data_IF_554716853881
#
_entry.id   IF_554716853881
#
_cell.length_a   1.000
_cell.length_b   1.000
_cell.length_c   1.000
_cell.angle_alpha   90.00
_cell.angle_beta   90.00
_cell.angle_gamma   90.00
#
_symmetry.space_group_name_H-M   'P 1'
#
loop_
_entity.id
_entity.type
_entity.pdbx_description
1 polymer ?
#
# COMPACT_ATOMS: atom_id res chain seq x y z
N UNK A 1 12.74 -26.63 43.00
CA UNK A 1 11.80 -25.99 42.28
C UNK A 1 12.43 -24.71 41.87
N UNK A 2 13.97 -24.44 41.60
CA UNK A 2 14.34 -23.26 40.73
C UNK A 2 14.01 -23.59 39.05
N UNK A 3 13.87 -24.78 38.71
CA UNK A 3 13.39 -25.14 36.99
C UNK A 3 12.01 -24.40 36.82
N UNK A 4 11.28 -24.90 37.46
CA UNK A 4 9.62 -24.48 37.05
C UNK A 4 9.64 -22.63 37.03
N UNK A 5 10.82 -21.98 38.02
CA UNK A 5 10.06 -19.88 37.37
C UNK A 5 11.28 -19.74 35.95
N UNK A 6 12.27 -20.48 35.72
CA UNK A 6 13.15 -20.02 34.54
C UNK A 6 11.94 -20.39 33.01
N UNK A 7 11.44 -21.24 33.29
CA UNK A 7 10.69 -21.85 31.94
C UNK A 7 9.21 -20.68 31.70
N UNK A 8 8.69 -20.40 33.27
CA UNK A 8 7.47 -19.13 33.12
C UNK A 8 7.79 -18.10 32.64
N UNK A 9 9.39 -17.49 32.72
CA UNK A 9 9.88 -16.05 31.96
C UNK A 9 10.29 -16.36 30.81
N UNK A 10 10.57 -17.12 29.88
CA UNK A 10 10.73 -17.22 28.77
C UNK A 10 9.58 -16.90 28.03
N UNK A 11 8.63 -17.68 28.06
CA UNK A 11 7.42 -17.83 27.50
C UNK A 11 6.95 -16.54 27.25
N UNK A 12 7.01 -15.47 28.27
CA UNK A 12 6.10 -14.23 28.21
C UNK A 12 6.85 -12.88 27.45
N UNK A 13 8.11 -13.23 26.74
CA UNK A 13 8.23 -11.74 25.74
C UNK A 13 8.77 -12.80 24.31
N UNK A 14 8.31 -13.70 24.07
CA UNK A 14 8.13 -13.50 22.15
C UNK A 14 7.60 -12.39 21.52
N UNK A 15 8.13 -11.45 21.56
CA UNK A 15 8.63 -10.27 20.58
C UNK A 15 7.50 -10.95 19.53
N UNK A 16 6.53 -10.66 19.64
CA UNK A 16 5.50 -10.60 18.77
C UNK A 16 6.14 -10.01 17.38
N UNK A 17 6.54 -10.38 16.65
CA UNK A 17 7.39 -9.04 15.43
C UNK A 17 5.99 -9.18 14.75
N UNK A 18 5.44 -8.36 14.90
CA UNK A 18 3.89 -7.68 14.02
C UNK A 18 4.93 -7.51 12.46
N UNK A 19 4.34 -8.86 11.72
CA UNK A 19 5.45 -9.51 10.46
C UNK A 19 5.70 -8.03 9.88
N UNK A 20 6.76 -8.12 9.23
CA UNK A 20 7.16 -6.70 8.55
C UNK A 20 6.46 -5.75 7.98
N UNK A 21 6.53 -4.48 7.72
CA UNK A 21 6.12 -3.79 7.35
C UNK A 21 6.88 -4.27 5.85
N UNK A 22 7.76 -5.10 5.39
CA UNK A 22 8.41 -5.27 3.74
C UNK A 22 7.93 -6.34 3.26
N UNK A 23 6.93 -6.94 3.92
CA UNK A 23 6.33 -8.33 3.59
C UNK A 23 5.19 -8.16 3.26
N UNK A 24 3.94 -8.97 1.78
CA UNK A 24 3.07 -9.27 1.47
C UNK A 24 2.26 -9.64 2.54
N UNK A 25 1.16 -9.80 3.65
CA UNK A 25 0.70 -11.49 4.34
C UNK A 25 -0.71 -11.18 3.51
N UNK A 26 -0.76 -12.73 2.76
CA UNK A 26 -2.15 -13.06 2.56
C UNK A 26 -3.12 -12.72 3.36
N UNK A 27 -4.24 -12.31 2.63
CA UNK A 27 -5.41 -11.95 3.19
C UNK A 27 -6.70 -12.92 2.73
N UNK A 28 -7.62 -12.34 3.28
CA UNK A 28 -8.52 -13.34 2.79
C UNK A 28 -9.19 -12.77 1.38
N UNK A 29 -9.21 -10.71 1.00
CA UNK A 29 -9.50 -10.03 -0.11
C UNK A 29 -8.10 -10.58 -0.81
N UNK A 30 -6.75 -10.56 -0.51
CA UNK A 30 -5.87 -10.32 -1.65
C UNK A 30 -4.97 -11.76 -1.39
N UNK A 31 -5.16 -12.46 -2.32
CA UNK A 31 -4.33 -14.05 -1.99
C UNK A 31 -4.16 -14.60 -3.73
N UNK A 32 -3.77 -15.87 -3.66
CA UNK A 32 -3.14 -16.42 -4.77
C UNK A 32 -4.38 -16.57 -5.44
N UNK A 33 -5.40 -16.95 -5.02
CA UNK A 33 -6.56 -17.45 -6.24
C UNK A 33 -7.21 -16.15 -7.08
N UNK A 34 -6.73 -15.27 -6.82
CA UNK A 34 -7.41 -13.68 -7.65
C UNK A 34 -6.27 -13.91 -9.18
N UNK A 35 -6.54 -14.80 -10.09
CA UNK A 35 -5.84 -14.49 -11.37
C UNK A 35 -5.16 -12.79 -11.54
N UNK A 36 -3.86 -12.13 -12.18
CA UNK A 36 -3.64 -10.72 -12.56
C UNK A 36 -3.46 -10.88 -14.03
N UNK A 37 -3.55 -10.34 -15.10
CA UNK A 37 -2.50 -10.49 -16.11
C UNK A 37 -3.03 -8.97 -16.94
N UNK A 38 -1.23 -8.41 -17.43
CA UNK A 38 -2.02 -7.29 -18.19
C UNK A 38 -2.65 -7.28 -19.55
N UNK A 39 -3.18 -6.66 -19.77
CA UNK A 39 -4.08 -6.25 -21.34
C UNK A 39 -3.55 -6.16 -21.76
N UNK A 40 -3.73 -6.50 -23.29
CA UNK A 40 -2.98 -6.05 -24.61
C UNK A 40 -2.68 -4.40 -24.74
N UNK A 41 -2.89 -3.95 -24.18
CA UNK A 41 -2.70 -2.55 -24.37
C UNK A 41 -1.61 -2.15 -23.13
N UNK A 42 -1.63 -2.77 -22.49
CA UNK A 42 -0.94 -2.44 -21.13
C UNK A 42 0.38 -2.97 -21.45
N UNK A 43 0.48 -4.06 -22.60
CA UNK A 43 1.63 -5.34 -22.79
C UNK A 43 2.29 -4.28 -23.34
N UNK A 44 1.65 -3.12 -23.97
CA UNK A 44 2.73 -2.16 -24.92
C UNK A 44 3.08 -1.20 -24.32
N UNK A 45 2.83 -0.88 -23.12
CA UNK A 45 3.03 0.24 -22.39
C UNK A 45 4.33 -0.74 -21.46
N UNK A 46 3.93 -2.11 -20.82
CA UNK A 46 4.69 -2.73 -20.10
C UNK A 46 6.63 -2.61 -21.10
N UNK A 47 6.32 -2.58 -22.44
CA UNK A 47 7.24 -2.75 -23.39
C UNK A 47 8.19 -1.46 -23.47
N UNK A 48 7.65 -0.09 -23.42
CA UNK A 48 7.87 0.93 -23.59
C UNK A 48 8.54 1.59 -22.42
N UNK A 49 7.99 1.22 -20.91
CA UNK A 49 8.68 1.43 -19.68
C UNK A 49 9.88 0.48 -19.61
N UNK A 50 10.06 -0.81 -20.16
CA UNK A 50 11.67 -1.74 -20.23
C UNK A 50 12.36 -0.92 -20.92
N UNK A 51 11.78 -0.55 -22.02
CA UNK A 51 12.81 0.37 -22.78
C UNK A 51 14.01 1.49 -22.23
N UNK A 52 13.09 2.22 -21.25
CA UNK A 52 13.64 3.32 -20.74
C UNK A 52 14.82 3.30 -19.71
N UNK A 53 15.39 1.48 -19.73
CA UNK A 53 15.94 1.68 -18.90
C UNK A 53 16.86 0.28 -19.39
N UNK A 54 17.84 0.27 -19.22
CA UNK A 54 19.05 -0.98 -19.46
C UNK A 54 18.69 -2.31 -19.28
N UNK A 55 18.62 -3.27 -19.93
CA UNK A 55 18.75 -4.86 -20.29
C UNK A 55 18.97 -5.41 -19.21
N UNK A 56 20.13 -4.84 -18.26
CA UNK A 56 20.17 -5.67 -17.34
C UNK A 56 19.89 -4.71 -15.93
N UNK A 57 19.04 -3.87 -16.10
CA UNK A 57 18.89 -2.96 -14.87
C UNK A 57 16.99 -3.41 -14.65
N UNK A 58 16.35 -4.24 -15.36
CA UNK A 58 14.72 -4.06 -15.41
C UNK A 58 14.32 -4.26 -14.02
N UNK A 59 15.10 -4.36 -12.96
CA UNK A 59 14.58 -4.22 -11.56
C UNK A 59 14.23 -2.48 -11.31
N UNK A 60 15.00 -1.42 -12.10
CA UNK A 60 14.37 0.11 -12.02
C UNK A 60 12.85 0.19 -12.62
N UNK A 61 12.13 -0.76 -13.36
CA UNK A 61 10.85 -0.57 -13.72
C UNK A 61 9.52 -1.33 -12.96
N UNK A 62 10.15 -1.57 -12.04
CA UNK A 62 8.77 -1.79 -10.60
C UNK A 62 8.26 -1.19 -10.21
N UNK A 63 8.30 0.12 -9.88
CA UNK A 63 7.82 1.07 -9.63
C UNK A 63 6.81 1.98 -10.87
N UNK A 64 7.00 1.72 -11.97
CA UNK A 64 5.97 2.11 -13.02
C UNK A 64 4.88 1.22 -13.51
N UNK A 65 5.45 -0.11 -13.39
CA UNK A 65 5.26 -1.05 -13.19
C UNK A 65 3.65 -2.14 -12.53
N UNK A 66 3.84 -1.51 -11.45
CA UNK A 66 3.13 -1.56 -9.92
C UNK A 66 2.20 -0.53 -10.15
N UNK A 67 2.40 0.52 -10.59
CA UNK A 67 1.49 1.40 -10.74
C UNK A 67 0.48 1.44 -12.04
N UNK A 68 1.20 0.87 -13.19
CA UNK A 68 0.26 0.71 -14.54
C UNK A 68 0.00 -0.55 -13.95
N UNK A 69 0.34 -2.02 -13.21
CA UNK A 69 -0.46 -2.47 -12.65
C UNK A 69 -1.91 -2.12 -11.53
N UNK A 70 -1.68 -1.40 -11.11
CA UNK A 70 -2.72 -1.15 -9.64
C UNK A 70 -3.74 -0.34 -10.73
N UNK A 71 -3.51 0.63 -12.07
CA UNK A 71 -4.26 1.50 -12.29
C UNK A 71 -5.09 0.74 -13.19
N UNK A 72 -4.71 -0.88 -13.84
CA UNK A 72 -6.07 -1.83 -14.48
C UNK A 72 -6.76 -2.55 -13.69
N UNK A 73 -6.24 -2.62 -12.26
CA UNK A 73 -7.05 -2.99 -11.53
C UNK A 73 -7.87 -2.71 -10.15
N UNK A 74 -8.26 -1.13 -10.82
CA UNK A 74 -9.28 -0.40 -9.96
C UNK A 74 -8.82 0.10 -8.94
N UNK A 75 -7.62 0.90 -8.87
CA UNK A 75 -6.62 0.96 -7.75
C UNK A 75 -6.17 -0.07 -6.87
N UNK A 76 -6.06 -1.59 -6.94
CA UNK A 76 -5.91 -2.45 -6.47
C UNK A 76 -4.50 -2.90 -6.67
N UNK A 77 -3.83 -2.96 -6.11
CA UNK A 77 -2.65 -3.71 -6.19
C UNK A 77 -2.16 -5.33 -5.53
N UNK A 78 -2.70 -6.26 -6.36
CA UNK A 78 -3.56 -7.61 -6.06
C UNK A 78 -1.74 -8.56 -6.05
N UNK A 79 -2.16 -9.55 -4.85
CA UNK A 79 -0.73 -10.40 -4.48
C UNK A 79 0.10 -11.17 -6.05
N UNK A 80 -1.20 -11.19 -6.49
CA UNK A 80 -0.55 -11.75 -8.32
C UNK A 80 -0.10 -10.84 -9.12
N UNK A 81 -0.89 -9.52 -9.17
CA UNK A 81 -0.08 -8.18 -9.86
C UNK A 81 1.44 -8.45 -9.70
N UNK A 82 1.80 -8.21 -7.94
CA UNK A 82 3.21 -7.90 -7.80
C UNK A 82 3.89 -9.10 -8.04
N UNK A 83 3.76 -10.21 -8.23
CA UNK A 83 4.17 -11.47 -9.02
C UNK A 83 4.46 -11.47 -10.44
N UNK A 84 3.18 -11.20 -10.84
CA UNK A 84 3.46 -10.76 -12.38
C UNK A 84 4.71 -10.09 -12.42
N UNK A 85 4.94 -8.25 -11.93
CA UNK A 85 5.98 -7.83 -12.30
C UNK A 85 6.75 -7.71 -11.54
N UNK A 86 7.09 -8.98 -10.53
CA UNK A 86 8.50 -9.76 -10.68
C UNK A 86 9.34 -10.32 -11.40
N UNK A 87 8.07 -11.74 -12.53
CA UNK A 87 8.36 -12.11 -13.48
C UNK A 87 8.99 -11.33 -14.26
N UNK A 88 8.52 -9.98 -14.62
CA UNK A 88 8.51 -9.39 -16.13
C UNK A 88 10.23 -8.48 -15.70
N UNK A 89 10.03 -8.22 -14.34
CA UNK A 89 11.47 -7.49 -14.13
C UNK A 89 12.57 -8.62 -13.81
N UNK A 90 12.27 -9.88 -13.61
CA UNK A 90 13.25 -11.23 -13.05
C UNK A 90 14.09 -10.71 -12.05
N UNK A 91 13.03 -10.59 -10.91
CA UNK A 91 13.56 -10.08 -9.41
C UNK A 91 12.70 -11.07 -8.44
N UNK A 92 12.89 -11.28 -7.43
CA UNK A 92 12.48 -12.03 -6.50
C UNK A 92 11.31 -11.46 -6.05
N UNK A 93 10.06 -12.13 -5.93
CA UNK A 93 8.63 -11.46 -5.22
C UNK A 93 9.20 -10.63 -4.29
N UNK A 94 10.43 -11.17 -3.46
CA UNK A 94 10.24 -10.60 -1.75
C UNK A 94 10.57 -8.90 -2.50
N UNK A 95 11.82 -8.73 -3.07
CA UNK A 95 12.18 -7.36 -3.96
C UNK A 95 10.98 -6.41 -4.30
N UNK A 96 9.67 -7.14 -4.93
CA UNK A 96 8.80 -6.47 -5.46
C UNK A 96 7.97 -6.45 -4.14
N UNK A 97 7.47 -6.86 -3.08
CA UNK A 97 6.82 -6.64 -1.64
C UNK A 97 7.42 -5.76 -0.87
N UNK A 98 8.60 -5.70 -0.68
CA UNK A 98 9.07 -4.58 -0.27
C UNK A 98 9.29 -3.72 -1.15
N UNK A 99 8.45 -2.96 -2.26
CA UNK A 99 8.46 -1.57 -2.71
C UNK A 99 7.28 -1.43 -2.66
N UNK A 100 6.50 -2.61 -2.93
CA UNK A 100 4.68 -1.99 -2.58
C UNK A 100 3.96 -2.00 -1.21
N UNK A 101 5.07 -2.54 -0.17
CA UNK A 101 4.81 -1.85 1.22
C UNK A 101 5.65 -1.24 1.49
N UNK A 102 6.62 -0.44 1.22
CA UNK A 102 7.54 0.74 1.63
C UNK A 102 6.78 2.13 0.90
N UNK A 103 6.57 1.89 -0.40
CA UNK A 103 5.47 3.63 -0.98
C UNK A 103 4.21 3.22 -0.69
N UNK A 104 3.89 4.25 0.11
CA UNK A 104 1.80 4.44 0.63
C UNK A 104 1.32 4.39 -0.28
N UNK A 105 1.84 5.17 -1.53
CA UNK A 105 0.41 5.21 -2.97
C UNK A 105 0.41 3.52 -3.65
N UNK A 106 0.56 2.33 -3.45
CA UNK A 106 0.28 1.37 -3.46
C UNK A 106 -0.70 0.56 -2.59
N UNK A 107 -1.93 0.66 -2.76
CA UNK A 107 -2.96 0.47 -2.38
C UNK A 107 -3.58 -1.30 -2.42
N UNK A 108 -2.54 -2.27 -1.33
CA UNK A 108 -2.53 -3.56 -0.74
C UNK A 108 -3.72 -4.32 -0.22
N UNK A 109 -4.72 -2.71 -0.20
CA UNK A 109 -6.38 -3.33 0.36
C UNK A 109 -7.03 -2.72 -0.45
N UNK A 110 -8.19 -3.64 -0.69
CA UNK A 110 -9.18 -2.16 -1.62
C UNK A 110 -9.71 -1.06 -0.87
N UNK A 111 -9.52 0.18 -1.85
CA UNK A 111 -10.41 1.39 -1.35
C UNK A 111 -11.26 1.59 -1.95
N UNK A 112 -12.16 2.41 -1.61
CA UNK A 112 -13.23 3.12 -2.20
C UNK A 112 -13.23 4.32 -3.16
N UNK A 113 -14.22 3.86 -4.50
CA UNK A 113 -13.95 4.69 -5.87
C UNK A 113 -13.48 6.13 -5.17
N UNK A 114 -13.45 7.10 -4.46
CA UNK A 114 -12.86 8.65 -4.02
C UNK A 114 -12.21 7.73 -2.62
N UNK A 115 -10.77 7.63 -2.26
CA UNK A 115 -10.18 7.57 -1.37
C UNK A 115 -9.26 8.58 -1.21
N UNK A 116 -10.25 9.40 -0.14
CA UNK A 116 -10.07 10.56 0.63
C UNK A 116 -8.27 10.40 1.61
N UNK A 117 -7.17 10.96 1.10
CA UNK A 117 -6.06 10.95 1.41
C UNK A 117 -5.92 12.50 2.16
N UNK A 118 -5.55 12.86 3.61
CA UNK A 118 -5.74 13.47 4.75
C UNK A 118 -3.98 13.77 5.61
N UNK A 119 -3.30 14.91 4.56
CA UNK A 119 -2.01 14.98 4.97
C UNK A 119 -2.10 15.08 6.99
N UNK A 120 -1.53 13.94 7.73
CA UNK A 120 -1.19 14.22 9.38
C UNK A 120 0.37 14.82 9.89
N UNK A 121 1.13 15.43 8.60
CA UNK A 121 1.95 15.74 9.09
C UNK A 121 2.57 17.34 9.81
N UNK A 122 3.19 17.28 10.08
CA UNK A 122 3.32 18.92 11.31
C UNK A 122 2.60 19.92 10.56
N UNK A 123 3.41 20.72 9.78
CA UNK A 123 2.85 21.63 9.00
C UNK A 123 1.30 21.67 8.95
N UNK A 124 0.27 20.25 8.66
CA UNK A 124 -0.16 20.29 8.48
C UNK A 124 -1.72 20.55 9.50
N UNK A 125 -1.19 19.40 10.51
CA UNK A 125 -1.67 19.84 12.23
C UNK A 125 -2.00 21.13 12.34
N UNK A 126 -0.54 21.78 12.53
CA UNK A 126 -0.59 23.00 12.89
C UNK A 126 -1.76 24.14 11.93
N UNK A 127 -1.99 23.93 11.09
CA UNK A 127 -3.22 24.33 9.78
C UNK A 127 -4.37 23.74 10.18
N UNK A 128 -4.60 22.69 10.95
CA UNK A 128 -5.68 22.25 11.88
C UNK A 128 -6.34 20.78 10.89
N UNK A 129 -5.49 19.61 10.03
CA UNK A 129 -5.63 18.61 9.34
C UNK A 129 -6.82 18.13 10.24
N UNK A 130 -6.62 18.25 11.73
CA UNK A 130 -7.09 17.20 12.78
C UNK A 130 -8.71 17.70 12.56
N UNK A 131 -8.72 18.42 12.30
CA UNK A 131 -10.13 19.09 12.61
C UNK A 131 -11.13 18.75 11.02
N UNK A 132 -10.12 18.86 9.57
CA UNK A 132 -10.45 18.33 8.81
C UNK A 132 -10.88 16.73 8.47
N UNK A 133 -10.10 15.52 9.05
CA UNK A 133 -10.28 14.62 9.79
C UNK A 133 -11.29 14.33 10.68
N UNK A 134 -11.47 15.05 11.52
CA UNK A 134 -12.78 14.77 12.28
C UNK A 134 -13.90 15.36 11.59
N UNK A 135 -14.05 16.13 10.51
CA UNK A 135 -15.35 16.25 9.70
C UNK A 135 -15.69 15.31 8.85
N UNK A 136 -14.77 14.98 8.28
CA UNK A 136 -14.62 13.89 7.40
C UNK A 136 -15.45 12.35 8.31
N UNK A 137 -14.94 12.16 9.31
CA UNK A 137 -15.13 10.94 9.78
C UNK A 137 -17.14 11.03 10.54
N UNK A 138 -17.01 12.51 10.72
CA UNK A 138 -18.73 12.61 11.50
C UNK A 138 -19.36 12.74 10.07
N UNK A 139 -18.66 13.41 8.89
CA UNK A 139 -19.72 13.57 7.63
C UNK A 139 -19.89 12.23 6.91
N UNK A 140 -19.42 11.42 6.79
CA UNK A 140 -19.36 10.04 6.38
C UNK A 140 -19.83 8.96 7.18
N UNK A 141 -19.42 8.97 8.19
CA UNK A 141 -19.97 8.23 9.71
C UNK A 141 -18.85 7.08 9.59
N UNK A 142 -17.60 6.86 9.09
CA UNK A 142 -16.16 6.13 9.23
C UNK A 142 -14.98 6.67 9.91
N UNK A 143 -13.78 6.19 10.57
CA UNK A 143 -12.92 6.44 11.09
C UNK A 143 -11.98 6.61 10.29
N UNK A 144 -11.05 6.85 10.04
CA UNK A 144 -9.98 6.78 9.43
C UNK A 144 -9.28 5.49 9.19
N UNK A 145 -8.68 5.15 8.29
CA UNK A 145 -8.49 3.59 7.80
C UNK A 145 -9.70 2.83 7.08
N UNK A 146 -10.73 3.32 6.94
CA UNK A 146 -12.45 2.42 6.98
C UNK A 146 -12.51 2.79 5.31
N UNK A 147 -13.39 2.10 4.85
CA UNK A 147 -14.61 2.29 3.84
C UNK A 147 -15.98 2.42 4.24
N UNK A 148 -16.56 3.16 3.33
CA UNK A 148 -17.89 3.16 3.24
C UNK A 148 -18.48 1.70 2.99
N UNK A 149 -19.70 1.26 3.85
CA UNK A 149 -20.31 0.42 3.21
C UNK A 149 -20.83 0.28 1.77
N UNK A 150 -21.06 1.70 1.20
CA UNK A 150 -21.64 1.60 -0.15
C UNK A 150 -20.23 1.22 -1.36
N UNK A 151 -18.85 0.80 -0.62
CA UNK A 151 -17.93 1.49 -1.23
C UNK A 151 -17.00 2.21 -2.06
N UNK A 152 -17.86 3.69 -1.86
CA UNK A 152 -17.75 5.17 -2.29
C UNK A 152 -16.85 6.08 -2.05
N UNK A 153 -16.29 5.91 -0.72
CA UNK A 153 -15.32 6.47 0.37
C UNK A 153 -14.63 5.75 1.04
N UNK A 154 -12.90 6.12 1.30
CA UNK A 154 -12.26 6.01 2.27
C UNK A 154 -11.81 6.84 2.27
N UNK A 155 -11.27 7.26 3.69
CA UNK A 155 -10.81 8.12 4.49
C UNK A 155 -9.29 7.68 5.34
N UNK A 156 -8.25 7.77 4.88
CA UNK A 156 -7.06 7.43 5.19
C UNK A 156 -6.15 9.08 5.75
N UNK A 157 -5.02 8.92 7.29
CA UNK A 157 -4.38 9.86 6.80
C UNK A 157 -2.93 9.47 6.64
N UNK A 158 -2.48 10.17 5.55
CA UNK A 158 -0.61 9.82 4.70
C UNK A 158 -0.08 10.80 5.89
N UNK A 159 1.01 10.52 5.13
CA UNK A 159 2.10 11.63 5.63
C UNK A 159 2.43 12.30 4.73
N UNK A 160 3.36 13.28 4.97
CA UNK A 160 3.18 14.62 3.64
C UNK A 160 3.13 14.86 2.28
N UNK A 161 2.21 15.46 2.18
CA UNK A 161 1.70 15.22 0.47
C UNK A 161 2.49 16.03 -0.45
N UNK A 162 3.68 17.11 0.33
CA UNK A 162 4.14 18.04 -0.78
C UNK A 162 4.18 19.24 -1.06
N UNK A 163 2.67 19.23 -0.32
CA UNK A 163 1.94 20.65 -0.82
C UNK A 163 1.94 21.53 0.66
N UNK A 164 3.21 21.51 1.58
CA UNK A 164 3.02 22.21 2.55
C UNK A 164 2.76 24.20 3.12
N UNK A 165 3.03 24.40 1.57
CA UNK A 165 3.42 25.89 1.70
C UNK A 165 1.51 26.01 1.77
N UNK A 166 0.53 24.96 1.17
CA UNK A 166 -0.75 25.63 1.17
C UNK A 166 -1.53 24.33 2.26
N UNK A 167 -1.04 24.37 3.11
CA UNK A 167 -1.43 23.30 4.20
C UNK A 167 -2.80 23.76 4.99
N UNK A 168 -3.78 23.33 5.44
CA UNK A 168 -3.83 21.84 5.43
C UNK A 168 -4.30 21.28 3.72
N UNK A 169 -3.74 20.42 3.79
CA UNK A 169 -3.72 19.38 2.66
C UNK A 169 -4.58 18.31 2.27
N UNK A 170 -5.47 17.76 1.31
CA UNK A 170 -6.26 16.64 1.32
C UNK A 170 -6.47 16.50 -0.29
N UNK A 171 -6.27 14.95 -0.75
CA UNK A 171 -6.27 14.44 -2.31
C UNK A 171 -7.35 14.15 -2.02
#
# INVERSE_FOLDING_TARGET
MLQKFARGLLQKNAFKFSGGYFSHKETQTNNDSTPFEFTADNYKEVEKILTKYPSNWKRSAIIPLLTLAQKQNDNFLSLSAMRKVARITEVNEMDVYEVASFYTMFNRERVGKFHLQICGTTPCQLRGSEAIIATCEKHLGIKSGETTKDNLFTIQEVECLGACANAPMLQ
#
